data_IF_408500087622
#
_entry.id   IF_408500087622
#
_cell.length_a   1.000
_cell.length_b   1.000
_cell.length_c   1.000
_cell.angle_alpha   90.00
_cell.angle_beta   90.00
_cell.angle_gamma   90.00
#
_symmetry.space_group_name_H-M   'P 1'
#
loop_
_entity.id
_entity.type
_entity.pdbx_description
1 polymer ?
#
# COMPACT_ATOMS: atom_id res chain seq x y z
N UNK A 1 38.32 54.44 14.47
CA UNK A 1 37.58 55.45 14.44
C UNK A 1 36.16 55.11 14.62
N UNK A 2 35.47 54.62 15.77
CA UNK A 2 34.22 54.27 16.32
C UNK A 2 33.41 52.76 15.86
N UNK A 3 33.85 52.03 16.54
CA UNK A 3 33.57 51.09 16.85
C UNK A 3 31.86 50.87 17.80
N UNK A 4 30.99 51.28 17.33
CA UNK A 4 29.40 51.18 18.05
C UNK A 4 29.01 49.65 18.23
N UNK A 5 29.23 48.87 19.39
CA UNK A 5 28.46 47.84 19.77
C UNK A 5 27.54 47.94 19.86
N UNK A 6 26.55 47.21 19.30
CA UNK A 6 24.93 47.45 19.72
C UNK A 6 24.92 46.60 20.47
N UNK A 7 24.67 46.54 21.76
CA UNK A 7 24.43 44.84 22.76
C UNK A 7 22.66 44.84 22.67
N UNK A 8 22.30 43.62 22.15
CA UNK A 8 21.11 42.77 22.26
C UNK A 8 20.82 42.62 23.57
N UNK A 9 19.78 42.71 23.87
CA UNK A 9 19.10 42.40 25.36
C UNK A 9 18.44 41.34 24.81
N UNK A 10 18.26 40.21 26.22
CA UNK A 10 16.58 39.26 25.57
C UNK A 10 15.83 39.61 26.00
N UNK A 11 14.38 39.04 25.49
CA UNK A 11 13.31 39.92 26.21
C UNK A 11 13.09 38.57 26.31
N UNK A 12 12.18 38.73 28.07
CA UNK A 12 11.77 37.58 28.48
C UNK A 12 10.61 37.58 27.84
N UNK A 13 10.00 36.06 27.86
CA UNK A 13 8.51 36.00 27.92
C UNK A 13 8.16 35.18 28.94
N UNK A 14 6.86 35.74 28.72
CA UNK A 14 5.82 35.60 29.69
C UNK A 14 5.82 34.15 30.73
N UNK A 15 5.16 34.12 31.67
CA UNK A 15 5.22 32.45 32.61
C UNK A 15 3.19 32.60 31.70
N UNK A 16 3.67 30.88 31.20
CA UNK A 16 2.38 30.22 31.37
C UNK A 16 1.67 29.89 32.52
N UNK A 17 0.29 30.69 32.92
CA UNK A 17 -0.01 30.13 34.07
C UNK A 17 -0.92 28.67 33.88
N UNK A 18 -0.47 28.08 35.47
CA UNK A 18 -1.28 26.66 35.53
C UNK A 18 -2.15 26.01 35.27
N UNK A 19 -2.56 25.26 34.35
CA UNK A 19 -3.31 24.29 34.18
C UNK A 19 -3.84 23.88 35.67
N UNK A 20 -5.25 24.01 35.68
CA UNK A 20 -6.05 23.11 36.54
C UNK A 20 -6.00 21.68 36.06
N UNK A 21 -5.20 21.09 36.68
CA UNK A 21 -5.80 18.97 36.89
C UNK A 21 -7.06 18.71 36.80
N UNK A 22 -8.20 18.17 35.86
CA UNK A 22 -9.10 17.87 35.90
C UNK A 22 -8.82 16.55 36.49
N UNK A 23 -9.33 15.69 37.48
CA UNK A 23 -9.52 14.69 37.98
C UNK A 23 -10.46 13.79 36.69
N UNK A 24 -9.67 12.93 36.44
CA UNK A 24 -10.69 11.87 35.86
C UNK A 24 -11.62 10.69 36.70
N UNK A 25 -12.72 10.58 36.96
CA UNK A 25 -13.23 9.31 37.62
C UNK A 25 -12.87 7.68 37.27
N UNK A 26 -12.35 6.84 38.06
CA UNK A 26 -11.76 5.23 37.79
C UNK A 26 -13.18 4.38 37.20
N UNK A 27 -13.28 4.64 36.19
CA UNK A 27 -14.10 3.43 35.57
C UNK A 27 -13.25 2.44 35.03
N UNK A 28 -12.44 1.48 35.99
CA UNK A 28 -11.84 0.41 35.53
C UNK A 28 -12.89 -0.77 34.69
N UNK A 29 -13.13 -0.89 33.76
CA UNK A 29 -13.35 -1.87 32.81
C UNK A 29 -12.01 -2.98 32.61
N UNK A 30 -12.28 -3.91 33.02
CA UNK A 30 -10.54 -5.20 33.17
C UNK A 30 -10.37 -5.05 31.54
N UNK A 31 -8.96 -4.26 30.88
CA UNK A 31 -8.41 -4.53 29.98
C UNK A 31 -8.02 -5.93 29.43
N UNK A 32 -8.72 -6.59 28.29
CA UNK A 32 -8.61 -7.69 27.92
C UNK A 32 -6.85 -8.16 27.77
N UNK A 33 -6.36 -9.16 27.78
CA UNK A 33 -4.94 -9.94 28.11
C UNK A 33 -4.46 -9.32 26.51
N UNK A 34 -3.28 -8.32 26.37
CA UNK A 34 -2.95 -8.17 25.47
C UNK A 34 -2.13 -9.06 24.25
N UNK A 35 -2.17 -10.55 24.56
CA UNK A 35 -1.69 -11.57 24.20
C UNK A 35 -3.03 -12.34 23.06
N UNK A 36 -4.25 -11.92 23.66
CA UNK A 36 -5.15 -12.71 22.77
C UNK A 36 -6.01 -11.31 21.35
N UNK A 37 -5.22 -10.23 21.32
CA UNK A 37 -5.31 -9.27 20.45
C UNK A 37 -4.41 -9.07 19.64
N UNK A 38 -2.96 -9.34 19.41
CA UNK A 38 -2.25 -9.48 18.90
C UNK A 38 -2.41 -10.70 18.05
N UNK A 39 -3.04 -11.63 17.89
CA UNK A 39 -2.77 -12.77 17.26
C UNK A 39 -4.52 -12.52 15.92
N UNK A 40 -5.55 -11.65 16.47
CA UNK A 40 -6.44 -11.51 16.30
C UNK A 40 -6.46 -10.33 15.15
N UNK A 41 -5.49 -9.82 15.81
CA UNK A 41 -5.13 -8.21 14.59
C UNK A 41 -4.13 -8.47 13.35
N UNK A 42 -3.59 -9.94 13.96
CA UNK A 42 -2.60 -10.21 12.74
C UNK A 42 -3.23 -10.89 11.31
N UNK A 43 -4.38 -11.30 11.80
CA UNK A 43 -5.15 -12.04 11.10
C UNK A 43 -6.07 -11.26 10.24
N UNK A 44 -6.05 -10.44 10.47
CA UNK A 44 -7.00 -9.27 9.81
C UNK A 44 -6.44 -8.43 8.68
N UNK A 45 -4.85 -8.17 8.83
CA UNK A 45 -4.06 -8.00 8.32
C UNK A 45 -2.93 -8.44 6.53
N UNK A 46 -3.42 -9.98 6.57
CA UNK A 46 -3.44 -10.28 5.74
C UNK A 46 -3.74 -10.25 4.27
N UNK A 47 -3.20 -10.56 3.21
CA UNK A 47 -3.91 -10.74 1.68
C UNK A 47 -4.60 -11.41 1.84
N UNK A 48 -5.77 -11.65 1.68
CA UNK A 48 -6.72 -12.62 1.29
C UNK A 48 -6.75 -13.26 -0.25
N UNK A 49 -6.58 -14.01 -0.94
CA UNK A 49 -6.65 -14.48 -2.62
C UNK A 49 -6.87 -15.31 -2.50
N UNK A 50 -8.37 -15.48 -3.09
CA UNK A 50 -8.85 -16.37 -3.23
C UNK A 50 -9.32 -16.81 -5.03
N UNK A 51 -9.01 -18.00 -5.30
CA UNK A 51 -9.10 -18.31 -6.67
C UNK A 51 -10.68 -19.25 -6.55
N UNK A 52 -11.38 -19.03 -7.42
CA UNK A 52 -13.30 -19.79 -8.02
C UNK A 52 -13.07 -20.28 -8.85
N UNK A 53 -12.89 -21.24 -9.65
CA UNK A 53 -13.51 -21.53 -11.24
C UNK A 53 -15.17 -21.63 -11.19
N UNK A 54 -15.93 -20.76 -12.19
CA UNK A 54 -17.07 -21.31 -12.63
C UNK A 54 -17.35 -21.12 -13.80
N UNK A 55 -17.67 -22.37 -14.45
CA UNK A 55 -17.68 -22.43 -16.01
C UNK A 55 -16.31 -22.46 -16.39
N UNK A 56 -16.23 -21.41 -17.68
CA UNK A 56 -14.69 -21.05 -18.27
C UNK A 56 -14.71 -19.23 -17.81
N UNK A 57 -15.00 -19.30 -16.53
CA UNK A 57 -14.42 -18.07 -16.02
C UNK A 57 -13.57 -18.38 -14.44
N UNK A 58 -12.77 -18.12 -14.32
CA UNK A 58 -11.84 -18.46 -12.92
C UNK A 58 -12.05 -16.71 -12.24
N UNK A 59 -12.62 -16.39 -11.08
CA UNK A 59 -12.36 -15.52 -10.49
C UNK A 59 -11.12 -15.43 -9.52
N UNK A 60 -10.53 -14.58 -9.29
CA UNK A 60 -9.57 -14.43 -8.10
C UNK A 60 -9.88 -13.27 -7.33
N UNK A 61 -10.27 -13.19 -6.50
CA UNK A 61 -10.76 -12.61 -4.98
C UNK A 61 -9.31 -11.76 -4.20
N UNK A 62 -8.94 -10.74 -4.34
CA UNK A 62 -7.37 -9.52 -3.55
C UNK A 62 -8.33 -8.78 -2.80
N UNK A 63 -8.95 -9.45 -1.30
CA UNK A 63 -8.28 -8.40 -0.16
C UNK A 63 -7.40 -8.08 0.60
N UNK A 64 -7.37 -7.21 1.54
CA UNK A 64 -6.80 -6.72 2.80
C UNK A 64 -5.63 -6.36 2.50
N UNK A 65 -4.65 -6.77 2.67
CA UNK A 65 -2.92 -5.84 3.04
C UNK A 65 -2.47 -6.98 1.70
N UNK A 66 -1.95 -6.42 1.03
CA UNK A 66 -0.90 -7.42 0.02
C UNK A 66 0.68 -7.83 0.27
N UNK A 67 0.71 -8.76 0.32
CA UNK A 67 2.08 -9.54 0.51
C UNK A 67 2.64 -9.58 2.01
N UNK A 68 3.97 -9.18 2.55
CA UNK A 68 4.33 -9.92 3.65
C UNK A 68 5.11 -8.69 3.96
N UNK A 69 5.08 -7.67 4.08
CA UNK A 69 5.71 -6.60 4.18
C UNK A 69 6.92 -6.47 5.39
N UNK A 70 8.36 -6.50 5.10
CA UNK A 70 9.30 -6.34 5.95
C UNK A 70 9.43 -6.14 7.26
N UNK A 71 8.81 -4.94 7.49
CA UNK A 71 8.63 -4.27 8.32
C UNK A 71 7.40 -5.07 9.55
N UNK A 72 6.58 -5.82 9.18
CA UNK A 72 6.05 -6.03 10.24
C UNK A 72 6.57 -7.04 11.08
N UNK A 73 6.25 -6.52 12.58
CA UNK A 73 6.54 -7.95 13.33
C UNK A 73 6.34 -9.06 13.53
N UNK A 74 6.61 -10.07 13.37
CA UNK A 74 5.93 -11.46 13.89
C UNK A 74 6.69 -11.74 15.65
N UNK A 75 6.21 -11.92 16.38
CA UNK A 75 6.48 -12.38 17.98
C UNK A 75 7.29 -14.26 17.18
N UNK A 76 6.75 -14.93 16.47
CA UNK A 76 7.13 -15.82 15.97
C UNK A 76 8.20 -16.02 14.15
N UNK A 77 9.38 -15.94 14.16
CA UNK A 77 9.91 -16.47 12.80
C UNK A 77 9.25 -17.00 12.23
N UNK A 78 8.72 -18.24 12.88
CA UNK A 78 7.95 -19.03 12.13
C UNK A 78 6.76 -19.09 11.72
N UNK A 79 5.67 -18.15 12.14
CA UNK A 79 4.86 -17.51 11.73
C UNK A 79 5.25 -16.61 10.26
N UNK A 80 5.75 -15.72 10.47
CA UNK A 80 6.46 -14.93 9.04
C UNK A 80 6.83 -16.23 7.99
N UNK A 81 7.36 -16.86 8.09
CA UNK A 81 7.45 -17.88 7.23
C UNK A 81 6.39 -18.36 6.66
N UNK A 82 5.56 -19.10 7.63
CA UNK A 82 4.52 -19.63 6.89
C UNK A 82 3.58 -18.76 6.00
N UNK A 83 3.56 -17.39 6.86
CA UNK A 83 2.62 -16.22 6.26
C UNK A 83 2.98 -16.32 4.45
N UNK A 84 4.15 -15.92 4.40
CA UNK A 84 5.06 -15.89 2.98
C UNK A 84 5.19 -16.73 2.03
N UNK A 85 4.83 -18.29 2.36
CA UNK A 85 4.61 -19.40 1.91
C UNK A 85 3.47 -19.40 1.36
N UNK A 86 2.82 -19.13 2.04
CA UNK A 86 0.96 -18.73 1.87
C UNK A 86 0.74 -17.80 0.60
N UNK A 87 1.33 -16.55 1.01
CA UNK A 87 1.36 -15.22 -0.49
C UNK A 87 2.25 -16.24 -1.72
N UNK A 88 3.25 -16.85 -1.59
CA UNK A 88 4.00 -17.25 -2.73
C UNK A 88 2.72 -18.44 -3.24
N UNK A 89 2.52 -19.13 -2.72
CA UNK A 89 1.69 -20.29 -3.32
C UNK A 89 0.09 -19.50 -3.89
N UNK A 90 -0.44 -18.41 -3.14
CA UNK A 90 -1.43 -18.15 -4.04
C UNK A 90 -1.44 -17.56 -5.36
N UNK A 91 0.17 -16.69 -5.67
CA UNK A 91 0.58 -16.22 -6.46
C UNK A 91 1.04 -17.45 -7.44
N UNK A 92 2.03 -18.49 -7.46
CA UNK A 92 2.03 -19.44 -8.35
C UNK A 92 0.59 -20.26 -8.77
N UNK A 93 -0.40 -20.34 -7.48
CA UNK A 93 -1.98 -20.58 -8.78
C UNK A 93 -2.62 -19.43 -9.21
N UNK A 94 -1.74 -18.16 -9.39
CA UNK A 94 -2.44 -16.91 -10.20
C UNK A 94 -1.87 -17.68 -11.35
N UNK A 95 -0.78 -18.26 -11.63
CA UNK A 95 0.20 -18.18 -12.80
C UNK A 95 -0.64 -19.17 -13.72
N UNK A 96 -0.93 -20.85 -12.86
CA UNK A 96 -1.32 -21.70 -13.46
C UNK A 96 -2.83 -21.61 -13.86
N UNK A 97 -3.74 -20.24 -13.88
CA UNK A 97 -5.18 -20.38 -14.49
C UNK A 97 -4.96 -20.65 -15.82
N UNK A 98 -5.79 -21.52 -16.25
CA UNK A 98 -5.77 -21.86 -17.48
C UNK A 98 -7.60 -21.35 -18.29
N UNK A 99 -8.28 -20.47 -17.32
CA UNK A 99 -9.39 -20.25 -17.80
C UNK A 99 -9.38 -19.40 -18.72
N UNK A 100 -10.34 -19.54 -19.91
CA UNK A 100 -10.49 -18.63 -21.30
C UNK A 100 -10.84 -16.76 -20.52
N UNK A 101 -11.16 -17.00 -19.33
CA UNK A 101 -11.84 -15.73 -18.47
C UNK A 101 -11.53 -15.14 -17.72
N UNK A 102 -10.75 -14.56 -16.95
CA UNK A 102 -9.97 -14.21 -15.69
C UNK A 102 -10.67 -12.83 -15.40
N UNK A 103 -11.59 -12.88 -14.00
CA UNK A 103 -12.16 -11.68 -13.23
C UNK A 103 -11.65 -11.62 -12.15
N UNK A 104 -10.73 -10.51 -12.11
CA UNK A 104 -10.10 -10.28 -10.88
C UNK A 104 -10.30 -8.98 -9.99
N UNK A 105 -11.35 -9.26 -8.60
CA UNK A 105 -11.59 -8.53 -7.96
C UNK A 105 -11.32 -7.85 -7.08
N UNK A 106 -10.88 -6.81 -6.81
CA UNK A 106 -9.83 -5.82 -5.58
C UNK A 106 -10.47 -4.83 -4.92
N UNK A 107 -10.35 -5.36 -3.28
CA UNK A 107 -10.54 -4.17 -2.13
C UNK A 107 -9.51 -4.42 -1.68
N UNK A 108 -8.54 -3.36 -1.38
CA UNK A 108 -7.32 -3.73 -0.92
C UNK A 108 -6.83 -1.66 -0.61
N UNK A 109 -5.93 -1.55 0.18
CA UNK A 109 -5.59 0.05 0.90
C UNK A 109 -3.92 -0.61 -0.13
N UNK A 110 -3.50 -1.62 -0.54
CA UNK A 110 -2.52 -2.13 -0.54
C UNK A 110 -1.40 -2.65 0.19
N UNK A 111 0.05 -2.25 0.02
CA UNK A 111 1.10 -3.34 0.66
C UNK A 111 2.59 -2.81 0.18
N UNK A 112 3.07 -4.59 0.31
CA UNK A 112 4.33 -4.70 -0.32
C UNK A 112 4.14 -4.57 -2.11
N UNK A 113 4.69 -3.43 -2.60
CA UNK A 113 5.02 -3.30 -4.03
C UNK A 113 5.50 -4.05 -4.84
N UNK A 114 6.51 -5.12 -4.05
CA UNK A 114 7.16 -6.05 -4.96
C UNK A 114 6.28 -7.26 -5.03
N UNK A 115 5.10 -7.63 -3.84
CA UNK A 115 4.83 -8.55 -4.04
C UNK A 115 3.66 -8.28 -4.81
N UNK A 116 2.91 -7.07 -4.93
CA UNK A 116 2.06 -6.30 -6.03
C UNK A 116 2.34 -6.90 -7.10
N UNK A 117 3.44 -6.49 -7.61
CA UNK A 117 4.52 -6.47 -8.94
C UNK A 117 4.64 -8.19 -9.10
N UNK A 118 4.71 -9.12 -8.07
CA UNK A 118 4.49 -10.19 -8.74
C UNK A 118 2.90 -10.93 -9.10
N UNK A 119 1.98 -10.03 -8.30
CA UNK A 119 0.50 -11.03 -8.50
C UNK A 119 0.39 -10.19 -10.00
N UNK A 120 0.61 -8.90 -10.54
CA UNK A 120 0.45 -8.27 -11.82
C UNK A 120 1.20 -9.23 -13.19
N UNK A 121 2.90 -9.64 -13.17
CA UNK A 121 3.43 -10.34 -13.93
C UNK A 121 2.77 -11.74 -14.19
N UNK A 122 2.14 -12.42 -12.92
CA UNK A 122 1.42 -14.01 -12.65
C UNK A 122 0.34 -13.44 -13.74
N UNK A 123 -0.56 -12.45 -13.32
CA UNK A 123 -1.78 -12.02 -14.00
C UNK A 123 -1.91 -11.70 -15.73
N UNK A 124 -0.25 -10.81 -15.83
CA UNK A 124 -0.31 -10.26 -17.15
C UNK A 124 0.15 -11.68 -17.97
N UNK A 125 0.74 -12.60 -17.65
CA UNK A 125 1.13 -14.02 -18.38
C UNK A 125 0.40 -14.75 -18.58
N UNK A 126 -0.97 -14.76 -18.49
CA UNK A 126 -2.03 -15.58 -18.48
C UNK A 126 -2.49 -15.54 -20.10
N UNK A 127 -2.73 -16.50 -20.95
CA UNK A 127 -3.56 -16.59 -22.36
C UNK A 127 -4.60 -15.88 -22.11
N UNK A 128 -5.54 -15.90 -20.68
CA UNK A 128 -6.89 -15.52 -20.65
C UNK A 128 -7.22 -14.04 -20.84
N UNK A 129 -8.54 -13.45 -20.79
CA UNK A 129 -8.73 -12.26 -20.99
C UNK A 129 -9.07 -11.75 -19.74
N UNK A 130 -8.51 -11.15 -19.14
CA UNK A 130 -8.59 -10.43 -17.89
C UNK A 130 -9.46 -9.25 -17.95
N UNK A 131 -10.09 -9.77 -16.67
CA UNK A 131 -10.89 -8.77 -16.42
C UNK A 131 -10.71 -8.02 -15.38
N UNK A 132 -10.33 -6.38 -14.23
CA UNK A 132 -10.39 -6.50 -13.18
C UNK A 132 -11.24 -5.54 -12.64
N UNK A 133 -11.62 -5.46 -11.37
CA UNK A 133 -12.66 -4.62 -11.00
C UNK A 133 -12.76 -4.57 -9.35
N UNK A 134 -12.61 -2.66 -9.67
CA UNK A 134 -12.08 -2.11 -8.29
C UNK A 134 -13.40 -1.84 -7.35
N UNK A 135 -13.40 -2.05 -6.02
CA UNK A 135 -14.60 -1.93 -5.14
C UNK A 135 -13.66 -1.31 -3.99
N UNK A 136 -14.63 -0.32 -3.68
CA UNK A 136 -13.94 -0.03 -2.11
C UNK A 136 -13.00 1.00 -2.23
N UNK A 137 -12.30 0.99 -1.46
CA UNK A 137 -10.85 1.59 -1.35
C UNK A 137 -10.18 0.27 -2.36
N UNK A 138 -9.67 1.09 -3.24
CA UNK A 138 -8.28 0.29 -3.91
C UNK A 138 -6.70 1.42 -4.19
N UNK A 139 -6.36 1.46 -3.36
CA UNK A 139 -5.31 2.05 -3.37
C UNK A 139 -3.73 1.54 -3.11
N UNK A 140 -2.82 2.02 -3.49
CA UNK A 140 -1.42 2.08 -3.74
C UNK A 140 -1.18 0.93 -4.05
N UNK A 141 0.00 -0.46 -3.97
CA UNK A 141 0.48 -1.46 -4.81
C UNK A 141 -0.99 -2.14 -4.89
N UNK A 142 -1.98 -2.30 -4.79
CA UNK A 142 -3.34 -2.30 -5.27
C UNK A 142 -4.08 -2.30 -6.59
N UNK A 143 -3.42 -0.90 -6.65
CA UNK A 143 -3.77 -0.25 -8.22
C UNK A 143 -3.07 -0.60 -9.12
N UNK A 144 -1.62 -1.12 -8.96
CA UNK A 144 -0.67 -2.10 -10.20
C UNK A 144 -1.10 -3.30 -10.22
N UNK A 145 -1.91 -3.89 -9.41
CA UNK A 145 -2.51 -5.23 -9.88
C UNK A 145 -3.91 -5.10 -10.90
N UNK A 146 -3.94 -4.02 -10.64
CA UNK A 146 -5.61 -3.73 -11.42
C UNK A 146 -5.15 -3.39 -12.97
N UNK A 147 -3.80 -2.82 -13.28
CA UNK A 147 -3.01 -2.76 -14.27
C UNK A 147 -2.96 -3.94 -15.21
N UNK A 148 -3.21 -5.28 -14.74
CA UNK A 148 -2.85 -6.44 -15.68
C UNK A 148 -4.22 -6.65 -16.71
N UNK A 149 -5.48 -6.06 -16.47
CA UNK A 149 -6.73 -6.33 -17.07
C UNK A 149 -6.03 -6.19 -18.90
N UNK A 150 -6.70 -6.59 -19.28
CA UNK A 150 -6.96 -6.95 -20.54
C UNK A 150 -7.28 -5.26 -21.37
N UNK A 151 -7.11 -5.28 -22.56
CA UNK A 151 -7.41 -3.29 -23.01
C UNK A 151 -8.69 -3.38 -22.87
N UNK A 152 -9.26 -1.80 -22.11
CA UNK A 152 -10.70 -1.46 -22.04
C UNK A 152 -11.00 -2.38 -20.91
N UNK A 153 -10.59 -3.35 -20.02
CA UNK A 153 -11.31 -4.17 -19.16
C UNK A 153 -10.71 -4.08 -17.74
N UNK A 154 -10.49 -2.63 -17.73
CA UNK A 154 -10.19 -2.06 -16.23
C UNK A 154 -11.77 -1.64 -15.66
N UNK A 155 -12.26 -2.23 -14.87
CA UNK A 155 -13.47 -1.38 -13.88
C UNK A 155 -13.23 -1.16 -12.13
N UNK A 156 -14.11 0.22 -12.44
CA UNK A 156 -14.21 0.52 -11.09
C UNK A 156 -15.51 0.76 -10.41
N UNK A 157 -15.85 0.38 -9.16
CA UNK A 157 -17.64 0.48 -8.67
C UNK A 157 -17.77 1.70 -9.07
N UNK A 158 -18.82 2.21 -9.03
CA UNK A 158 -19.35 3.70 -8.54
C UNK A 158 -19.12 4.15 -7.60
N UNK A 159 -19.15 3.90 -6.35
CA UNK A 159 -18.73 4.43 -5.45
C UNK A 159 -17.43 3.97 -4.75
N UNK A 160 -16.38 3.61 -5.28
CA UNK A 160 -14.97 2.77 -5.35
C UNK A 160 -14.48 4.54 -5.50
N UNK A 161 -13.01 4.37 -4.47
CA UNK A 161 -12.11 4.99 -4.01
C UNK A 161 -10.68 4.76 -4.68
N UNK A 162 -9.84 5.61 -5.61
CA UNK A 162 -8.83 4.65 -6.19
C UNK A 162 -7.65 6.10 -6.37
N UNK A 163 -6.34 4.91 -5.27
CA UNK A 163 -5.69 6.23 -5.09
C UNK A 163 -4.15 5.56 -5.62
N UNK A 164 -3.12 6.32 -6.22
CA UNK A 164 -1.84 6.28 -6.90
C UNK A 164 -0.77 7.49 -6.08
N UNK A 165 0.06 7.42 -5.24
CA UNK A 165 0.99 8.00 -5.08
C UNK A 165 2.11 7.21 -4.73
N UNK A 166 3.44 8.09 -4.41
CA UNK A 166 4.54 7.71 -4.82
C UNK A 166 5.07 6.42 -3.66
N UNK A 167 5.84 5.94 -4.13
CA UNK A 167 6.39 4.79 -3.03
C UNK A 167 6.81 5.01 -1.53
N UNK A 168 6.71 4.13 -0.32
CA UNK A 168 6.98 4.77 1.01
C UNK A 168 7.63 3.83 1.40
N UNK A 169 8.59 3.63 2.57
CA UNK A 169 9.31 3.13 3.41
C UNK A 169 9.85 3.80 4.54
N UNK A 170 9.91 3.30 5.91
CA UNK A 170 11.06 3.54 6.45
C UNK A 170 11.91 2.86 6.69
N UNK A 171 13.17 3.82 7.00
CA UNK A 171 14.13 3.73 6.96
C UNK A 171 15.13 4.07 8.15
N UNK A 172 16.22 3.44 9.15
CA UNK A 172 17.37 3.85 9.75
C UNK A 172 18.52 3.45 8.75
N UNK A 173 19.53 4.32 9.19
CA UNK A 173 20.93 3.40 9.26
C UNK A 173 22.01 5.17 9.01
N UNK A 174 23.07 5.01 8.27
CA UNK A 174 24.09 5.88 7.98
C UNK A 174 23.87 6.56 6.63
N UNK A 175 24.13 7.95 6.20
CA UNK A 175 24.08 8.14 4.75
C UNK A 175 23.65 8.11 3.57
N UNK A 176 24.68 6.48 3.89
CA UNK A 176 25.06 5.95 2.47
C UNK A 176 23.82 4.78 2.12
N UNK A 177 23.35 4.40 3.45
CA UNK A 177 22.35 3.26 3.44
C UNK A 177 21.46 3.87 3.22
N UNK A 178 20.78 5.27 3.70
CA UNK A 178 19.55 6.20 3.53
C UNK A 178 19.71 6.40 1.90
N UNK A 179 20.78 7.00 1.63
CA UNK A 179 20.99 7.38 0.06
C UNK A 179 20.67 6.31 -0.52
N UNK A 180 21.31 4.95 -0.26
CA UNK A 180 20.30 3.58 -1.06
C UNK A 180 19.40 3.23 -1.26
N UNK A 181 18.26 3.78 0.01
CA UNK A 181 16.88 3.60 0.18
C UNK A 181 16.39 4.31 -0.61
N UNK A 182 16.63 5.90 -0.79
CA UNK A 182 15.74 7.05 -1.57
C UNK A 182 16.24 6.18 -2.82
N UNK A 183 17.37 6.21 -3.35
CA UNK A 183 17.53 5.87 -4.60
C UNK A 183 16.37 3.88 -5.63
N UNK A 184 16.08 3.42 -4.21
CA UNK A 184 15.11 2.35 -4.81
C UNK A 184 13.80 3.13 -4.54
N UNK A 185 13.51 3.99 -3.62
CA UNK A 185 12.02 4.54 -3.99
C UNK A 185 11.74 4.89 -5.28
N UNK A 186 12.74 5.92 -5.72
CA UNK A 186 13.34 6.60 -6.92
C UNK A 186 12.73 5.74 -8.09
N UNK A 187 13.29 4.51 -8.27
CA UNK A 187 13.47 3.30 -8.85
C UNK A 187 12.10 2.89 -9.06
N UNK A 188 11.43 2.75 -7.78
CA UNK A 188 9.82 1.82 -7.63
C UNK A 188 9.14 3.13 -8.05
N UNK A 189 8.93 4.57 -7.95
CA UNK A 189 8.08 4.96 -8.56
C UNK A 189 8.29 5.17 -9.97
N UNK A 190 9.36 5.49 -10.50
CA UNK A 190 9.94 5.50 -11.67
C UNK A 190 8.85 3.91 -13.21
N UNK A 191 9.03 3.01 -12.17
CA UNK A 191 8.43 1.70 -12.77
C UNK A 191 6.91 1.54 -12.70
N UNK A 192 6.54 2.06 -11.34
CA UNK A 192 4.75 2.49 -11.35
C UNK A 192 4.24 3.40 -12.32
N UNK A 193 5.17 4.58 -12.18
CA UNK A 193 4.39 5.48 -13.65
C UNK A 193 4.50 4.68 -15.24
N UNK A 194 5.59 4.12 -15.30
CA UNK A 194 5.61 3.25 -16.43
C UNK A 194 4.33 1.87 -16.51
N UNK A 195 3.76 1.57 -15.53
CA UNK A 195 2.79 0.37 -15.29
C UNK A 195 1.61 1.04 -15.60
N UNK A 196 1.34 2.05 -14.92
CA UNK A 196 0.61 3.06 -15.18
C UNK A 196 0.02 3.65 -16.68
N UNK A 197 1.48 3.82 -17.05
CA UNK A 197 1.35 4.57 -18.28
C UNK A 197 0.68 3.70 -19.67
N UNK A 198 1.64 2.53 -19.37
CA UNK A 198 1.15 1.63 -20.47
C UNK A 198 -0.05 1.05 -20.77
N UNK A 199 -1.27 1.08 -19.76
CA UNK A 199 -2.50 1.13 -20.17
C UNK A 199 -3.29 2.03 -20.06
N UNK A 200 -2.86 3.71 -20.08
CA UNK A 200 -3.49 4.76 -20.22
C UNK A 200 -3.65 5.16 -21.07
N UNK A 201 -2.95 5.40 -22.24
CA UNK A 201 -2.34 6.22 -23.03
C UNK A 201 -1.93 7.57 -22.39
N UNK A 202 -1.68 7.78 -21.36
CA UNK A 202 -0.41 8.71 -20.55
C UNK A 202 0.43 8.91 -20.49
N UNK A 203 1.34 9.68 -20.55
CA UNK A 203 2.86 9.26 -20.23
C UNK A 203 3.40 8.83 -18.76
N UNK A 204 4.45 8.03 -18.79
CA UNK A 204 5.15 7.82 -17.62
C UNK A 204 5.74 9.39 -16.87
N UNK A 205 5.27 10.57 -17.09
CA UNK A 205 5.89 11.75 -16.63
C UNK A 205 4.81 12.17 -16.10
N UNK A 206 3.08 11.75 -16.47
CA UNK A 206 2.15 12.76 -16.31
C UNK A 206 1.70 11.79 -15.24
N UNK A 207 2.32 10.33 -14.90
CA UNK A 207 1.98 9.47 -13.44
C UNK A 207 2.97 10.10 -12.42
N UNK A 208 4.24 10.33 -12.72
CA UNK A 208 5.53 11.03 -11.91
C UNK A 208 4.44 12.14 -11.08
N UNK A 209 3.93 13.00 -11.98
CA UNK A 209 3.30 14.11 -11.41
C UNK A 209 2.23 13.68 -10.42
N UNK A 210 1.68 12.67 -11.00
CA UNK A 210 -0.12 12.32 -9.86
C UNK A 210 0.24 11.86 -9.10
N UNK A 211 1.28 11.10 -9.31
CA UNK A 211 2.06 10.25 -7.90
C UNK A 211 2.11 11.01 -6.82
N UNK A 212 3.08 12.30 -7.49
CA UNK A 212 3.94 13.26 -6.45
C UNK A 212 2.59 14.14 -5.90
N UNK A 213 1.86 14.43 -6.36
CA UNK A 213 0.49 15.69 -5.24
C UNK A 213 0.71 15.46 -3.99
N UNK A 214 0.70 16.17 -3.29
CA UNK A 214 0.39 16.56 -2.00
C UNK A 214 1.58 16.00 -1.31
N UNK A 215 2.61 16.14 -1.55
CA UNK A 215 4.01 16.05 -1.11
C UNK A 215 4.00 14.22 -1.09
N UNK A 216 3.79 13.77 -2.38
CA UNK A 216 3.91 12.68 -2.12
C UNK A 216 3.13 11.27 -1.42
N UNK A 217 1.90 12.17 -1.67
CA UNK A 217 0.88 11.08 -0.89
C UNK A 217 -0.29 10.99 -1.90
N UNK A 218 -0.24 11.56 -3.01
CA UNK A 218 -1.02 11.43 -4.60
C UNK A 218 -2.28 11.90 -4.13
N UNK A 219 -3.41 11.69 -4.74
CA UNK A 219 -4.56 11.84 -5.45
C UNK A 219 -5.59 10.55 -4.97
N UNK A 220 -6.66 11.22 -3.96
CA UNK A 220 -7.45 10.27 -4.20
C UNK A 220 -8.64 10.41 -5.70
N UNK A 221 -9.24 9.22 -6.09
CA UNK A 221 -9.64 9.14 -7.79
C UNK A 221 -10.82 8.73 -7.68
N UNK A 222 -12.11 9.21 -7.89
CA UNK A 222 -13.56 8.51 -8.20
C UNK A 222 -13.24 8.13 -9.65
N UNK A 223 -14.53 7.23 -9.59
CA UNK A 223 -15.19 7.40 -11.29
C UNK A 223 -16.11 8.33 -11.90
N UNK A 224 -16.12 8.79 -12.75
CA UNK A 224 -16.76 9.87 -13.27
C UNK A 224 -17.75 9.64 -14.76
#
# INVERSE_FOLDING_TARGET
HGMHSSKIRPTLLPERGRRETATIPPTANPIPNAGERAGKKQLSMQSDIQITNRNDTCFVDIEGVIGVPEEWQFDDPADRVATYERFRDAVRRIAEIEAPEVVVEIRSTGGDVNDALLIYEALSSLDGHIVTRCYGYTASAATVIAQAASEGCREISAHALYLIHNSICTAEGNAEELATRIDLLRKTDARLAEVYAARSGRTPEEFTLLMAENNGSGRWLSPQ
#
